data_IF_014289833465
#
_entry.id   IF_014289833465
#
_cell.length_a   1.000
_cell.length_b   1.000
_cell.length_c   1.000
_cell.angle_alpha   90.00
_cell.angle_beta   90.00
_cell.angle_gamma   90.00
#
_symmetry.space_group_name_H-M   'P 1'
#
loop_
_entity.id
_entity.type
_entity.pdbx_description
1 polymer ?
#
# COMPACT_ATOMS: atom_id res chain seq x y z
N UNK A 1 15.05 -25.46 -10.23
CA UNK A 1 14.51 -25.74 -8.44
C UNK A 1 13.16 -25.01 -9.48
N UNK A 2 12.08 -25.26 -8.43
CA UNK A 2 11.05 -24.74 -8.69
C UNK A 2 11.22 -23.75 -7.59
N UNK A 3 11.25 -22.56 -7.72
CA UNK A 3 11.04 -21.31 -6.82
C UNK A 3 9.46 -21.26 -6.30
N UNK A 4 9.30 -21.19 -5.41
CA UNK A 4 7.94 -20.91 -4.82
C UNK A 4 7.90 -19.62 -4.26
N UNK A 5 6.92 -19.58 -3.23
CA UNK A 5 6.27 -18.02 -3.30
C UNK A 5 6.97 -18.12 -1.56
N UNK A 6 7.18 -19.17 -0.86
CA UNK A 6 7.54 -19.44 0.46
C UNK A 6 8.82 -18.78 0.30
N UNK A 7 9.76 -19.56 -0.91
CA UNK A 7 11.15 -18.88 -1.13
C UNK A 7 11.53 -17.58 -0.93
N UNK A 8 10.24 -17.16 -1.94
CA UNK A 8 10.46 -15.48 -1.83
C UNK A 8 10.54 -14.76 -0.60
N UNK A 9 9.76 -15.64 0.05
CA UNK A 9 9.05 -14.68 1.81
C UNK A 9 10.58 -15.18 2.69
N UNK A 10 10.99 -16.53 2.47
CA UNK A 10 12.21 -16.88 3.06
C UNK A 10 13.17 -16.24 2.86
N UNK A 11 13.27 -16.10 1.79
CA UNK A 11 14.83 -14.74 1.21
C UNK A 11 13.82 -13.16 1.97
N UNK A 12 13.47 -13.45 1.78
CA UNK A 12 13.23 -11.65 2.27
C UNK A 12 13.21 -11.88 3.57
N UNK A 13 12.35 -12.57 4.52
CA UNK A 13 12.83 -12.49 6.02
C UNK A 13 14.11 -12.88 6.25
N UNK A 14 14.38 -14.24 6.17
CA UNK A 14 16.20 -13.87 6.69
C UNK A 14 16.95 -13.41 6.17
N UNK A 15 17.00 -12.17 5.60
CA UNK A 15 17.83 -11.14 5.18
C UNK A 15 18.28 -10.33 5.99
N UNK A 16 19.59 -9.52 5.99
CA UNK A 16 19.73 -8.31 6.21
C UNK A 16 18.68 -7.05 5.41
N UNK A 17 17.74 -6.48 6.54
CA UNK A 17 17.21 -5.66 6.33
C UNK A 17 17.44 -4.10 5.50
N UNK A 18 19.03 -4.11 5.77
CA UNK A 18 19.47 -2.93 4.59
C UNK A 18 20.37 -3.47 3.30
N UNK A 19 20.61 -4.88 3.48
CA UNK A 19 20.78 -5.77 2.28
C UNK A 19 19.35 -5.74 1.49
N UNK A 20 18.29 -5.93 1.66
CA UNK A 20 17.02 -6.51 1.19
C UNK A 20 16.28 -5.13 0.26
N UNK A 21 16.58 -3.43 1.31
CA UNK A 21 16.61 -2.01 0.69
C UNK A 21 17.48 -1.96 -0.43
N UNK A 22 18.72 -2.24 -0.35
CA UNK A 22 19.90 -2.02 -1.50
C UNK A 22 19.71 -3.18 -2.81
N UNK A 23 19.07 -3.87 -2.47
CA UNK A 23 18.15 -4.90 -3.88
C UNK A 23 17.03 -4.24 -4.24
N UNK A 24 16.37 -3.37 -3.57
CA UNK A 24 15.26 -2.37 -4.33
C UNK A 24 14.19 -2.30 -3.56
N UNK A 25 13.53 -3.44 -2.55
CA UNK A 25 12.73 -3.51 -1.50
C UNK A 25 12.68 -2.37 -0.80
N UNK A 26 12.44 -0.99 -0.99
CA UNK A 26 12.75 0.37 -0.19
C UNK A 26 11.90 0.53 0.96
N UNK A 27 10.66 0.13 0.95
CA UNK A 27 9.61 -0.30 2.02
C UNK A 27 10.14 -1.24 3.28
N UNK A 28 10.63 -1.85 2.91
CA UNK A 28 11.39 -2.97 3.81
C UNK A 28 12.43 -2.38 4.95
N UNK A 29 11.39 -1.13 6.30
CA UNK A 29 12.17 -0.96 7.16
C UNK A 29 11.22 -1.42 8.08
N UNK A 30 11.34 -2.18 8.99
CA UNK A 30 10.77 -2.33 10.13
C UNK A 30 11.78 -2.74 11.54
N UNK A 31 11.40 -2.42 12.66
CA UNK A 31 11.81 -3.00 13.88
C UNK A 31 11.33 -4.30 14.16
N UNK A 32 10.48 -4.57 13.43
CA UNK A 32 9.74 -5.93 14.00
C UNK A 32 8.91 -6.69 12.47
N UNK A 33 9.31 -7.68 11.99
CA UNK A 33 9.00 -8.27 10.96
C UNK A 33 7.99 -10.04 11.56
N UNK A 34 6.84 -10.03 11.57
CA UNK A 34 5.98 -11.53 11.88
C UNK A 34 5.92 -11.74 10.60
N UNK A 35 5.54 -13.48 10.80
CA UNK A 35 5.23 -14.45 9.84
C UNK A 35 4.02 -15.13 10.72
N UNK A 36 3.39 -15.70 9.64
CA UNK A 36 2.27 -16.47 9.90
C UNK A 36 1.33 -15.51 11.18
N UNK A 37 1.00 -14.37 10.91
CA UNK A 37 0.04 -13.71 11.56
C UNK A 37 -1.08 -13.98 11.80
N UNK A 38 -1.85 -15.00 12.27
CA UNK A 38 -2.95 -15.08 12.22
C UNK A 38 -3.72 -13.83 13.00
N UNK A 39 -5.08 -13.91 12.14
CA UNK A 39 -5.93 -12.67 11.86
C UNK A 39 -7.24 -13.33 11.41
N UNK A 40 -7.74 -14.64 12.08
CA UNK A 40 -9.08 -15.51 12.18
C UNK A 40 -9.47 -15.25 11.13
N UNK A 41 -10.75 -15.03 10.38
CA UNK A 41 -11.73 -15.12 9.73
C UNK A 41 -11.18 -14.18 8.44
N UNK A 42 -10.11 -13.37 8.69
CA UNK A 42 -9.65 -12.12 7.65
C UNK A 42 -8.27 -13.00 6.89
N UNK A 43 -7.67 -14.14 7.29
CA UNK A 43 -6.54 -14.96 6.86
C UNK A 43 -5.45 -14.97 7.54
N UNK A 44 -4.24 -15.27 6.80
CA UNK A 44 -2.76 -14.84 7.48
C UNK A 44 -2.22 -14.30 6.39
N UNK A 45 -1.61 -13.21 6.72
CA UNK A 45 -0.64 -12.23 5.54
C UNK A 45 0.60 -13.48 5.60
N UNK A 46 1.65 -13.06 4.56
CA UNK A 46 2.87 -13.34 4.38
C UNK A 46 3.39 -12.62 5.40
N UNK A 47 3.48 -11.84 5.54
CA UNK A 47 4.52 -10.60 6.29
C UNK A 47 3.71 -9.53 6.64
N UNK A 48 4.19 -8.98 7.80
CA UNK A 48 3.05 -7.94 8.82
C UNK A 48 4.57 -6.92 9.37
N UNK A 49 5.38 -6.14 8.75
CA UNK A 49 6.20 -4.98 9.61
C UNK A 49 5.25 -4.45 10.34
N UNK A 50 6.17 -3.45 11.33
CA UNK A 50 5.59 -3.03 12.66
C UNK A 50 7.18 -1.90 12.91
N UNK A 51 6.80 -0.65 11.93
CA UNK A 51 8.09 0.08 12.43
C UNK A 51 7.70 1.49 13.50
N UNK A 52 8.67 1.81 14.79
CA UNK A 52 8.30 2.59 15.44
C UNK A 52 9.08 4.48 15.09
N UNK A 53 8.79 5.37 15.01
CA UNK A 53 9.15 6.69 15.22
C UNK A 53 8.32 7.36 15.89
N UNK A 54 9.18 8.50 16.15
CA UNK A 54 8.90 9.80 17.11
C UNK A 54 8.13 10.89 15.87
N UNK A 55 6.94 11.57 16.27
CA UNK A 55 6.04 12.38 15.98
C UNK A 55 5.86 13.14 17.01
N UNK A 56 6.19 14.59 16.79
CA UNK A 56 5.88 15.42 17.74
C UNK A 56 5.60 15.21 18.72
N UNK A 57 6.98 14.54 19.56
CA UNK A 57 7.19 13.74 20.91
C UNK A 57 6.57 12.90 21.44
N UNK A 58 6.00 12.26 20.68
CA UNK A 58 4.95 10.82 21.06
C UNK A 58 5.37 9.82 20.22
N UNK A 59 5.85 8.73 20.74
CA UNK A 59 5.66 7.50 20.38
C UNK A 59 4.75 7.00 18.99
N UNK A 60 4.56 7.08 17.88
CA UNK A 60 3.76 6.18 16.90
C UNK A 60 4.14 5.11 16.25
N UNK A 61 3.59 4.44 15.51
CA UNK A 61 3.86 2.82 14.79
C UNK A 61 3.24 3.39 13.00
N UNK A 62 3.88 2.68 12.28
CA UNK A 62 3.45 1.93 11.18
C UNK A 62 3.35 0.77 11.05
N UNK A 63 2.18 0.36 10.27
CA UNK A 63 2.40 -0.97 10.12
C UNK A 63 2.65 -1.30 8.68
N UNK A 64 3.24 -2.61 8.12
CA UNK A 64 3.08 -2.70 6.28
C UNK A 64 2.52 -3.92 6.44
N UNK A 65 1.99 -4.55 5.77
CA UNK A 65 1.41 -6.03 5.60
C UNK A 65 2.17 -6.08 3.95
N UNK A 66 2.41 -7.37 3.73
CA UNK A 66 3.29 -7.60 2.37
C UNK A 66 1.85 -9.06 1.87
N UNK A 67 2.04 -8.88 0.76
CA UNK A 67 2.08 -10.19 0.27
C UNK A 67 2.39 -10.35 -1.13
N UNK A 68 3.00 -11.45 -1.07
CA UNK A 68 3.50 -11.98 -2.23
C UNK A 68 2.50 -12.85 -2.79
N UNK A 69 3.48 -12.70 -4.41
CA UNK A 69 2.73 -13.71 -5.60
C UNK A 69 3.73 -13.90 -6.05
N UNK A 70 3.91 -15.51 -6.69
CA UNK A 70 5.05 -15.88 -7.30
C UNK A 70 4.82 -15.39 -8.43
N UNK A 71 3.46 -15.26 -9.07
CA UNK A 71 2.97 -14.62 -10.66
C UNK A 71 2.76 -13.31 -10.71
N UNK A 72 1.74 -12.54 -11.20
CA UNK A 72 1.77 -11.79 -11.31
C UNK A 72 0.81 -10.71 -9.92
N UNK A 73 1.14 -9.43 -9.84
CA UNK A 73 -0.16 -9.39 -9.23
C UNK A 73 -1.25 -8.74 -9.88
N UNK A 74 -2.42 -9.03 -9.34
CA UNK A 74 -3.62 -8.58 -9.49
C UNK A 74 -4.27 -8.21 -8.42
N UNK A 75 -6.02 -8.01 -9.04
CA UNK A 75 -6.63 -7.78 -8.21
C UNK A 75 -7.12 -8.78 -6.63
N UNK A 76 -6.56 -10.06 -7.29
CA UNK A 76 -7.07 -10.97 -5.90
C UNK A 76 -6.17 -10.67 -5.20
N UNK A 77 -4.70 -9.84 -5.48
CA UNK A 77 -3.74 -9.75 -4.60
C UNK A 77 -4.06 -8.55 -3.79
N UNK A 78 -4.27 -7.56 -4.40
CA UNK A 78 -5.15 -6.69 -3.23
C UNK A 78 -6.01 -7.08 -2.94
N UNK A 79 -7.51 -7.62 -2.74
CA UNK A 79 -8.36 -7.63 -2.11
C UNK A 79 -7.77 -8.91 -0.62
N UNK A 80 -7.13 -9.90 -1.27
CA UNK A 80 -6.30 -10.31 -0.01
C UNK A 80 -5.90 -9.21 1.05
N UNK A 81 -4.67 -9.00 0.46
CA UNK A 81 -3.94 -7.32 1.21
C UNK A 81 -5.32 -6.72 2.14
N UNK A 82 -5.50 -6.11 1.61
CA UNK A 82 -7.05 -5.09 1.70
C UNK A 82 -7.81 -6.19 2.88
N UNK A 83 -8.03 -7.36 3.29
CA UNK A 83 -9.12 -8.17 3.77
C UNK A 83 -8.20 -8.38 5.43
N UNK A 84 -6.68 -8.53 4.81
CA UNK A 84 -5.87 -8.59 5.99
C UNK A 84 -5.95 -6.75 6.67
N UNK A 85 -5.57 -6.12 5.98
CA UNK A 85 -5.51 -4.87 7.01
C UNK A 85 -6.74 -4.10 7.46
N UNK A 86 -8.12 -4.41 7.01
CA UNK A 86 -9.53 -4.87 7.65
C UNK A 86 -9.13 -5.84 8.56
N UNK A 87 -9.08 -6.85 8.98
CA UNK A 87 -9.06 -7.45 10.04
C UNK A 87 -7.31 -6.55 11.21
N UNK A 88 -6.78 -6.42 10.67
CA UNK A 88 -5.84 -5.69 11.40
C UNK A 88 -6.50 -4.08 12.12
N UNK A 89 -6.70 -4.01 11.39
CA UNK A 89 -8.36 -2.36 12.06
C UNK A 89 -8.92 -3.11 13.25
N UNK A 90 -9.48 -3.97 12.58
CA UNK A 90 -10.46 -4.33 13.48
C UNK A 90 -9.24 -4.62 15.19
N UNK A 91 -8.88 -5.86 15.04
CA UNK A 91 -7.79 -6.52 16.30
C UNK A 91 -7.25 -5.16 16.93
N UNK A 92 -6.95 -3.92 16.31
CA UNK A 92 -6.36 -2.65 16.90
C UNK A 92 -6.91 -1.99 17.72
N UNK A 93 -8.71 -1.57 17.34
CA UNK A 93 -9.50 -1.68 17.70
C UNK A 93 -10.00 -2.35 18.99
N UNK A 94 -10.18 -3.59 19.17
CA UNK A 94 -10.71 -4.54 20.20
C UNK A 94 -9.45 -4.44 21.42
N UNK A 95 -7.97 -4.55 20.81
CA UNK A 95 -7.66 -4.01 22.40
C UNK A 95 -6.56 -2.46 22.42
N UNK A 96 -7.84 -1.72 22.10
CA UNK A 96 -8.04 -0.47 22.75
C UNK A 96 -7.45 1.05 21.83
N UNK A 97 -6.60 1.04 20.98
CA UNK A 97 -6.37 1.88 20.05
C UNK A 97 -7.19 2.77 19.23
N UNK A 98 -7.36 3.53 19.58
CA UNK A 98 -8.30 4.77 19.81
C UNK A 98 -7.68 5.66 18.36
N UNK A 99 -6.55 5.50 17.71
CA UNK A 99 -6.38 6.41 16.55
C UNK A 99 -5.74 4.95 15.93
N UNK A 100 -5.93 4.38 14.55
CA UNK A 100 -4.83 3.29 14.34
C UNK A 100 -3.67 3.72 13.35
N UNK A 101 -2.59 3.39 13.29
CA UNK A 101 -1.67 3.15 13.06
C UNK A 101 -1.92 3.56 11.32
N UNK A 102 -0.86 4.38 10.52
CA UNK A 102 -0.80 4.31 9.47
C UNK A 102 -0.68 2.72 8.73
N UNK A 103 -1.31 2.51 7.74
CA UNK A 103 -0.79 0.69 7.21
C UNK A 103 -1.10 0.96 5.81
N UNK A 104 0.53 0.74 5.50
CA UNK A 104 0.90 0.26 4.40
C UNK A 104 0.61 -1.21 3.89
N UNK A 105 0.03 -1.35 2.87
CA UNK A 105 0.14 -2.42 1.99
C UNK A 105 1.44 -2.31 0.78
N UNK A 106 1.94 -3.62 0.51
CA UNK A 106 2.99 -3.71 -0.40
C UNK A 106 2.83 -5.29 -0.90
N UNK A 107 2.01 -5.39 -2.06
CA UNK A 107 2.46 -6.51 -2.98
C UNK A 107 3.48 -6.67 -3.74
N UNK A 108 4.22 -7.75 -4.05
CA UNK A 108 5.38 -7.99 -4.41
C UNK A 108 5.13 -9.56 -5.14
N UNK A 109 5.35 -9.19 -6.74
CA UNK A 109 5.17 -9.91 -7.28
C UNK A 109 6.07 -10.56 -8.87
N UNK A 110 6.11 -11.50 -9.73
CA UNK A 110 7.09 -11.20 -11.17
C UNK A 110 7.00 -10.04 -12.08
N UNK A 111 5.46 -9.83 -11.50
CA UNK A 111 5.08 -9.05 -12.75
C UNK A 111 3.47 -8.45 -12.35
N UNK A 112 3.08 -7.47 -13.05
CA UNK A 112 2.03 -6.90 -12.79
C UNK A 112 0.58 -7.04 -13.74
N UNK A 113 -0.20 -7.09 -13.29
CA UNK A 113 -1.72 -7.05 -14.06
C UNK A 113 -1.84 -5.66 -14.67
N UNK A 114 -1.25 -5.60 -16.04
CA UNK A 114 -1.84 -4.23 -16.62
C UNK A 114 -3.14 -4.09 -17.16
N UNK A 115 -3.52 -5.07 -17.34
CA UNK A 115 -4.57 -5.31 -18.08
C UNK A 115 -5.96 -4.76 -17.53
N UNK A 116 -6.28 -5.55 -16.51
CA UNK A 116 -7.58 -5.46 -15.90
C UNK A 116 -7.73 -3.78 -15.12
N UNK A 117 -8.85 -4.09 -14.24
CA UNK A 117 -9.44 -2.79 -13.49
C UNK A 117 -8.30 -2.62 -12.58
N UNK A 118 -7.57 -3.93 -12.32
CA UNK A 118 -6.66 -3.75 -10.88
C UNK A 118 -5.67 -2.55 -11.24
N UNK A 119 -5.13 -2.18 -11.92
CA UNK A 119 -4.14 -1.16 -12.48
C UNK A 119 -4.79 0.72 -11.57
N UNK A 120 -6.11 0.48 -11.93
CA UNK A 120 -6.91 1.67 -11.65
C UNK A 120 -7.07 1.77 -9.92
N UNK A 121 -7.85 0.42 -9.49
CA UNK A 121 -7.63 0.36 -7.99
C UNK A 121 -6.06 0.94 -7.23
N UNK A 122 -5.54 0.19 -8.40
CA UNK A 122 -3.90 0.62 -7.34
C UNK A 122 -3.51 1.44 -7.14
N UNK A 123 -3.65 2.37 -8.66
CA UNK A 123 -3.55 3.80 -8.61
C UNK A 123 -4.20 4.59 -7.91
N UNK A 124 -5.38 4.45 -6.97
CA UNK A 124 -6.53 5.37 -6.39
C UNK A 124 -5.90 5.31 -5.05
N UNK A 125 -5.04 3.74 -4.56
CA UNK A 125 -4.56 3.70 -3.18
C UNK A 125 -3.35 3.84 -2.84
N UNK A 126 -3.47 5.17 -1.82
CA UNK A 126 -1.40 6.15 -1.58
C UNK A 126 -1.05 5.30 -0.96
N UNK A 127 -1.74 4.24 -0.26
CA UNK A 127 -1.54 3.52 0.90
C UNK A 127 -0.81 2.05 -0.04
N UNK A 128 -0.59 1.93 -0.87
CA UNK A 128 -0.35 1.03 -1.95
C UNK A 128 0.73 0.73 -2.34
N UNK A 129 1.93 0.06 -2.31
CA UNK A 129 3.28 -0.05 -2.98
C UNK A 129 3.40 -1.22 -3.90
N UNK A 130 3.88 -1.53 -4.79
CA UNK A 130 3.59 -2.23 -5.86
C UNK A 130 5.01 -2.53 -5.92
N UNK A 131 5.59 -4.34 -6.04
CA UNK A 131 7.05 -3.80 -6.38
C UNK A 131 7.24 -5.70 -7.27
N UNK A 132 7.99 -5.33 -8.45
CA UNK A 132 8.38 -6.42 -9.41
C UNK A 132 9.58 -7.13 -8.65
N UNK A 133 9.76 -8.45 -8.71
CA UNK A 133 10.95 -9.32 -8.14
C UNK A 133 11.25 -9.90 -9.55
N UNK A 134 12.93 -10.04 -9.64
CA UNK A 134 13.59 -10.86 -10.45
C UNK A 134 14.38 -11.93 -9.73
N UNK A 135 14.63 -13.01 -10.12
CA UNK A 135 15.45 -14.17 -9.34
C UNK A 135 16.87 -14.40 -10.38
N UNK A 136 17.83 -14.16 -10.11
CA UNK A 136 19.02 -14.71 -10.76
C UNK A 136 20.36 -14.89 -10.02
N UNK A 137 21.54 -15.00 -11.01
CA UNK A 137 22.80 -14.94 -10.40
C UNK A 137 23.10 -14.33 -9.50
N UNK A 138 22.84 -12.98 -9.34
CA UNK A 138 23.08 -12.01 -8.19
C UNK A 138 21.93 -11.99 -7.23
N UNK A 139 21.26 -13.33 -7.07
CA UNK A 139 20.11 -13.05 -5.94
C UNK A 139 18.82 -12.45 -6.07
N UNK A 140 18.10 -12.03 -5.32
CA UNK A 140 16.71 -11.71 -6.00
C UNK A 140 16.99 -10.09 -5.75
N UNK A 141 16.53 -9.19 -6.62
CA UNK A 141 16.13 -7.77 -6.99
C UNK A 141 15.00 -7.25 -7.20
N UNK A 142 14.65 -6.07 -6.32
CA UNK A 142 13.34 -5.79 -6.86
C UNK A 142 13.22 -4.21 -7.25
N UNK A 143 11.84 -4.20 -8.08
CA UNK A 143 11.80 -2.93 -8.45
C UNK A 143 10.79 -2.10 -8.31
N UNK A 144 10.29 -1.07 -7.49
CA UNK A 144 9.09 -0.52 -7.60
C UNK A 144 8.52 0.22 -8.50
N UNK A 145 7.05 -0.13 -8.83
CA UNK A 145 6.07 0.25 -9.57
C UNK A 145 5.12 1.09 -9.01
N UNK A 146 5.32 2.32 -10.11
CA UNK A 146 4.41 3.47 -9.60
C UNK A 146 3.21 2.71 -10.38
N UNK A 147 2.03 2.80 -10.25
CA UNK A 147 0.99 2.73 -10.53
C UNK A 147 0.50 3.90 -11.73
N UNK A 148 0.66 4.89 -11.04
CA UNK A 148 0.26 6.26 -11.40
C UNK A 148 0.86 6.36 -12.66
N UNK A 149 2.03 5.92 -13.02
CA UNK A 149 2.75 5.57 -14.45
C UNK A 149 1.83 4.82 -15.64
N UNK A 150 0.83 4.16 -15.35
CA UNK A 150 -0.05 3.23 -16.40
C UNK A 150 -1.34 4.11 -16.39
N UNK A 151 -1.70 4.60 -17.55
CA UNK A 151 -3.29 5.15 -17.93
C UNK A 151 -3.55 4.01 -18.63
N UNK A 152 -4.97 4.09 -18.95
CA UNK A 152 -6.13 3.69 -19.32
C UNK A 152 -5.20 3.57 -20.74
N UNK A 153 -5.29 2.73 -21.74
CA UNK A 153 -4.47 2.30 -23.06
C UNK A 153 -6.36 3.01 -24.15
N UNK A 154 -7.41 2.48 -23.47
CA UNK A 154 -8.28 3.21 -23.66
C UNK A 154 -8.90 4.76 -23.34
N UNK A 155 -8.00 5.57 -23.21
CA UNK A 155 -8.02 6.94 -23.22
C UNK A 155 -7.66 7.13 -24.91
N UNK A 156 -8.75 8.38 -25.55
CA UNK A 156 -8.33 8.54 -26.51
C UNK A 156 -7.61 9.22 -26.52
N UNK A 157 -6.92 9.92 -27.51
CA UNK A 157 -5.52 10.46 -27.80
C UNK A 157 -6.35 12.19 -27.29
N UNK A 158 -7.00 12.85 -26.68
CA UNK A 158 -7.69 13.94 -26.02
C UNK A 158 -7.51 13.51 -24.21
N UNK A 159 -7.47 12.56 -23.98
CA UNK A 159 -7.71 12.54 -22.79
C UNK A 159 -8.90 12.74 -21.46
N UNK A 160 -8.83 11.98 -20.83
CA UNK A 160 -9.96 11.33 -19.62
C UNK A 160 -11.31 10.79 -20.18
N UNK A 161 -11.44 10.75 -21.85
CA UNK A 161 -12.13 10.17 -22.33
C UNK A 161 -13.39 10.87 -22.47
N UNK A 162 -14.34 10.69 -23.59
CA UNK A 162 -15.43 11.49 -23.22
C UNK A 162 -16.29 12.09 -22.32
N UNK A 163 -15.76 12.58 -21.20
CA UNK A 163 -16.13 13.12 -20.11
C UNK A 163 -17.13 14.37 -20.58
N UNK A 164 -17.78 14.11 -21.63
CA UNK A 164 -18.68 15.33 -22.04
C UNK A 164 -19.58 16.38 -21.11
N UNK A 165 -20.10 15.53 -19.54
CA UNK A 165 -20.57 16.05 -18.51
C UNK A 165 -19.71 16.46 -17.21
N UNK A 166 -18.44 16.30 -17.45
CA UNK A 166 -17.50 17.00 -16.37
C UNK A 166 -17.04 18.70 -15.76
N UNK A 167 -17.58 18.91 -15.63
CA UNK A 167 -17.51 20.34 -15.40
C UNK A 167 -16.65 20.73 -14.20
N UNK A 168 -15.24 20.61 -14.57
CA UNK A 168 -14.06 20.59 -13.43
C UNK A 168 -13.64 22.14 -12.86
N UNK A 169 -14.43 23.13 -13.51
CA UNK A 169 -15.14 24.51 -12.62
C UNK A 169 -16.07 24.49 -11.80
N UNK A 170 -17.15 23.60 -11.78
CA UNK A 170 -17.86 23.63 -10.62
C UNK A 170 -17.56 22.58 -9.85
N UNK A 171 -16.81 21.72 -9.94
CA UNK A 171 -15.91 20.94 -8.68
C UNK A 171 -15.10 21.62 -7.80
N UNK A 172 -14.25 22.38 -8.98
CA UNK A 172 -13.34 23.08 -8.43
C UNK A 172 -13.60 24.20 -7.39
N UNK A 173 -14.44 25.26 -7.99
CA UNK A 173 -15.18 26.13 -6.89
C UNK A 173 -16.11 25.28 -5.91
N UNK A 174 -16.51 24.66 -6.00
CA UNK A 174 -17.03 23.81 -4.72
C UNK A 174 -16.15 23.50 -4.03
N UNK A 175 -15.05 22.83 -4.38
CA UNK A 175 -13.73 22.16 -3.11
C UNK A 175 -13.28 23.59 -3.05
N UNK A 176 -13.12 24.64 -3.49
CA UNK A 176 -12.94 26.03 -2.68
C UNK A 176 -13.37 26.58 -1.72
N UNK A 177 -14.56 26.60 -1.77
CA UNK A 177 -15.95 26.63 -1.43
C UNK A 177 -15.91 26.24 0.57
N UNK A 178 -15.60 24.75 0.32
CA UNK A 178 -15.81 23.96 1.02
C UNK A 178 -14.47 24.22 2.12
N UNK A 179 -13.23 24.40 1.53
CA UNK A 179 -11.65 24.83 2.30
C UNK A 179 -11.66 25.67 2.93
N UNK A 180 -12.36 26.63 2.41
CA UNK A 180 -12.18 28.29 3.13
C UNK A 180 -13.41 28.33 4.00
N UNK A 181 -14.60 27.76 4.04
CA UNK A 181 -15.61 27.31 5.07
C UNK A 181 -14.62 26.27 6.72
N UNK A 182 -13.69 25.31 6.20
CA UNK A 182 -13.15 24.99 7.24
C UNK A 182 -11.90 25.72 7.80
N UNK A 183 -10.90 26.65 7.32
CA UNK A 183 -10.75 27.69 7.86
C UNK A 183 -11.20 28.69 8.64
N UNK A 184 -12.05 28.84 8.54
CA UNK A 184 -12.84 30.15 9.00
C UNK A 184 -13.58 29.62 10.87
N UNK A 185 -13.97 27.98 11.13
CA UNK A 185 -14.13 27.45 11.75
C UNK A 185 -13.03 27.21 12.39
N UNK A 186 -11.94 26.82 12.26
CA UNK A 186 -10.31 26.50 13.31
C UNK A 186 -9.83 27.75 13.99
N UNK A 187 -10.25 28.95 13.28
CA UNK A 187 -10.20 30.43 13.82
C UNK A 187 -11.13 30.55 14.80
N UNK A 188 -12.30 29.86 15.05
CA UNK A 188 -12.91 29.80 16.02
C UNK A 188 -13.10 28.80 17.77
N UNK A 189 -11.89 28.08 17.25
CA UNK A 189 -11.95 27.09 18.44
C UNK A 189 -10.53 27.21 19.54
N UNK A 190 -10.34 28.23 19.21
CA UNK A 190 -9.37 29.39 20.58
C UNK A 190 -10.18 30.39 20.99
N UNK A 191 -10.59 30.04 22.28
CA UNK A 191 -11.28 30.70 23.25
C UNK A 191 -12.57 30.08 23.64
N UNK A 192 -12.48 29.40 24.61
CA UNK A 192 -13.42 29.06 25.36
C UNK A 192 -12.84 27.67 26.25
#
# INVERSE_FOLDING_TARGET
>A
MDFQEKDLEDMIFRSDADLVRKKGLSSYRHDKVFRQFNLGAYGIPDMVGITTYMHNQKMCYSITVYELKKGAIDADALAQCSRYVSGLISYLKRIGIKYPPSIQMVLIGDSIDLKSNFIYSAQSNYELHLYTYSFGINGLAFKEVCARNYYPTSLSERGYGHAENLDLKAIHKELYRICMYKERFDTNTIFT
#
